data_IF_243182938916
#
_entry.id   IF_243182938916
#
_cell.length_a   1.000
_cell.length_b   1.000
_cell.length_c   1.000
_cell.angle_alpha   90.00
_cell.angle_beta   90.00
_cell.angle_gamma   90.00
#
_symmetry.space_group_name_H-M   'P 1'
#
loop_
_entity.id
_entity.type
_entity.pdbx_description
1 polymer ?
#
# COMPACT_ATOMS: atom_id res chain seq x y z
N UNK A 1 0.60 6.59 -9.91
CA UNK A 1 -0.76 6.58 -9.25
C UNK A 1 -1.55 6.14 -10.05
N UNK A 2 -2.55 4.65 -10.00
CA UNK A 2 -3.34 4.22 -10.72
C UNK A 2 -4.70 3.94 -9.87
N UNK A 3 -5.86 4.47 -10.88
CA UNK A 3 -7.38 3.52 -9.78
C UNK A 3 -7.57 2.31 -11.17
N UNK A 4 -7.85 0.90 -10.11
CA UNK A 4 -8.22 -0.19 -11.22
C UNK A 4 -9.17 -0.97 -10.87
N UNK A 5 -9.23 -1.76 -11.58
CA UNK A 5 -9.82 -3.24 -11.00
C UNK A 5 -8.49 -4.01 -10.57
N UNK A 6 -8.49 -4.79 -10.15
CA UNK A 6 -7.13 -5.45 -9.52
C UNK A 6 -7.73 -6.89 -10.13
N UNK A 7 -7.28 -7.80 -10.71
CA UNK A 7 -7.30 -8.99 -10.89
C UNK A 7 -7.17 -9.57 -9.98
N UNK A 8 -7.70 -11.18 -9.83
CA UNK A 8 -7.62 -12.12 -8.82
C UNK A 8 -6.37 -12.75 -9.00
N UNK A 9 -5.12 -12.66 -9.80
CA UNK A 9 -4.19 -12.80 -9.81
C UNK A 9 -3.11 -12.44 -8.96
N UNK A 10 -3.21 -10.98 -9.67
CA UNK A 10 -2.49 -10.04 -8.91
C UNK A 10 -2.84 -9.92 -7.39
N UNK A 11 -3.83 -9.57 -7.16
CA UNK A 11 -4.25 -9.90 -5.29
C UNK A 11 -3.53 -10.83 -4.93
N UNK A 12 -3.91 -12.26 -5.33
CA UNK A 12 -3.38 -13.54 -4.93
C UNK A 12 -1.53 -13.52 -4.72
N UNK A 13 -0.76 -12.76 -5.69
CA UNK A 13 0.37 -13.01 -5.75
C UNK A 13 0.75 -11.87 -4.67
N UNK A 14 0.18 -10.45 -4.53
CA UNK A 14 0.28 -9.86 -3.28
C UNK A 14 0.20 -10.42 -1.93
N UNK A 15 -0.77 -11.35 -1.95
CA UNK A 15 -1.24 -11.93 -0.43
C UNK A 15 -1.05 -13.18 -0.19
N UNK A 16 0.13 -13.98 -1.16
CA UNK A 16 0.62 -15.16 -1.34
C UNK A 16 1.08 -15.79 0.01
N UNK A 17 1.65 -15.03 1.06
CA UNK A 17 2.38 -15.36 2.41
C UNK A 17 1.12 -15.84 3.59
N UNK A 18 -0.13 -15.38 2.88
CA UNK A 18 -1.09 -15.76 3.77
C UNK A 18 -2.20 -16.77 3.45
N UNK A 19 -1.91 -17.15 2.31
CA UNK A 19 -2.44 -18.27 1.25
C UNK A 19 -3.18 -19.42 2.50
N UNK A 20 -2.25 -19.93 3.39
CA UNK A 20 -2.79 -21.06 4.27
C UNK A 20 -3.71 -20.43 5.58
N UNK A 21 -3.58 -18.63 5.76
CA UNK A 21 -4.71 -18.30 6.87
C UNK A 21 -5.79 -18.96 6.05
N UNK A 22 -6.87 -19.06 7.35
CA UNK A 22 -8.41 -19.66 6.92
C UNK A 22 -9.11 -18.03 6.62
N UNK A 23 -8.55 -16.76 7.03
CA UNK A 23 -9.49 -15.80 6.29
C UNK A 23 -8.72 -15.40 4.65
N UNK A 24 -7.83 -16.54 4.03
CA UNK A 24 -7.35 -16.28 2.88
C UNK A 24 -8.63 -15.66 2.07
N UNK A 25 -9.51 -16.38 1.99
CA UNK A 25 -11.08 -16.55 0.62
C UNK A 25 -11.71 -15.38 0.75
N UNK A 26 -11.97 -14.79 2.03
CA UNK A 26 -12.28 -13.73 2.10
C UNK A 26 -11.87 -12.59 1.55
N UNK A 27 -10.53 -12.13 2.07
CA UNK A 27 -9.24 -11.28 2.20
C UNK A 27 -9.40 -10.96 0.15
N UNK A 28 -9.24 -12.55 -0.18
CA UNK A 28 -9.24 -12.50 -1.83
C UNK A 28 -10.02 -11.40 -2.45
N UNK A 29 -11.55 -12.34 -2.06
CA UNK A 29 -12.40 -11.48 -2.51
C UNK A 29 -13.24 -9.91 -2.30
N UNK A 30 -12.52 -9.43 -0.96
CA UNK A 30 -12.68 -8.05 -0.68
C UNK A 30 -12.35 -7.36 -1.39
N UNK A 31 -10.67 -7.66 -1.15
CA UNK A 31 -9.76 -6.59 -2.69
C UNK A 31 -9.78 -6.73 -4.12
N UNK A 32 -10.28 -8.00 -4.27
CA UNK A 32 -11.77 -8.31 -5.89
C UNK A 32 -12.57 -7.60 -6.15
N UNK A 33 -13.09 -6.98 -4.94
CA UNK A 33 -15.05 -6.60 -4.87
C UNK A 33 -14.53 -5.57 -6.03
N UNK A 34 -14.06 -4.49 -6.11
CA UNK A 34 -14.56 -3.23 -6.63
C UNK A 34 -13.11 -2.37 -7.31
N UNK A 35 -12.59 -1.28 -7.49
CA UNK A 35 -11.38 -0.48 -7.72
C UNK A 35 -10.57 -0.53 -6.67
N UNK A 36 -9.19 -0.07 -7.01
CA UNK A 36 -8.46 -0.04 -6.13
C UNK A 36 -7.41 1.50 -6.42
N UNK A 37 -7.41 2.10 -5.84
CA UNK A 37 -6.05 3.38 -5.69
C UNK A 37 -4.45 2.69 -5.77
N UNK A 38 -4.16 1.93 -6.32
CA UNK A 38 -2.74 1.88 -6.44
C UNK A 38 -1.89 3.22 -6.62
N UNK A 39 -1.05 3.15 -5.63
CA UNK A 39 0.30 4.28 -5.59
C UNK A 39 1.89 4.00 -4.90
N UNK A 40 2.90 4.52 -5.53
CA UNK A 40 4.30 4.15 -5.28
C UNK A 40 4.59 5.54 -4.75
N UNK A 41 4.99 5.79 -3.57
CA UNK A 41 5.38 6.86 -2.69
C UNK A 41 6.91 6.93 -2.16
N UNK A 42 8.01 7.69 -2.90
CA UNK A 42 9.13 7.68 -2.91
C UNK A 42 9.92 9.01 -1.45
N UNK A 43 10.62 8.37 -0.79
CA UNK A 43 11.36 9.47 0.61
C UNK A 43 12.05 8.77 1.39
N UNK A 44 12.65 9.53 2.03
CA UNK A 44 13.61 9.02 3.23
C UNK A 44 12.48 8.41 4.22
N UNK A 45 13.25 6.87 4.68
CA UNK A 45 12.12 5.97 5.51
C UNK A 45 10.58 5.96 5.33
N UNK A 46 10.73 6.57 3.71
CA UNK A 46 8.79 6.77 3.42
C UNK A 46 8.45 5.32 3.74
N UNK A 47 8.82 3.96 3.98
CA UNK A 47 8.35 2.59 4.50
C UNK A 47 7.77 2.81 5.83
N UNK A 48 8.43 3.01 6.67
CA UNK A 48 8.20 3.22 8.30
C UNK A 48 7.32 4.19 8.33
N UNK A 49 7.36 5.57 7.57
CA UNK A 49 6.25 6.58 7.45
C UNK A 49 5.68 6.55 7.53
N UNK A 50 5.29 5.89 6.35
CA UNK A 50 3.74 5.49 5.75
C UNK A 50 2.87 4.37 6.64
N UNK A 51 4.14 3.26 7.80
CA UNK A 51 3.26 2.52 8.16
C UNK A 51 2.77 3.35 9.45
N UNK A 52 3.50 4.23 10.40
CA UNK A 52 2.94 5.25 11.06
C UNK A 52 1.63 5.50 10.56
N UNK A 53 1.51 6.27 9.38
CA UNK A 53 0.26 6.97 8.68
C UNK A 53 -0.45 6.66 8.64
N UNK A 54 -1.13 5.09 8.04
CA UNK A 54 -1.72 4.08 7.99
C UNK A 54 -2.50 4.00 9.56
N UNK A 55 -1.35 3.71 10.27
CA UNK A 55 -1.87 3.57 11.93
C UNK A 55 -2.46 2.29 12.35
N UNK A 56 -2.47 1.92 13.51
CA UNK A 56 -3.66 0.65 13.79
C UNK A 56 -4.90 1.33 13.91
N UNK A 57 -6.07 0.39 14.06
CA UNK A 57 -7.08 0.93 14.23
C UNK A 57 -8.05 1.83 15.67
N UNK A 58 -6.79 1.92 16.38
CA UNK A 58 -7.12 2.82 17.91
C UNK A 58 -6.51 4.25 17.26
N UNK A 59 -5.36 4.03 16.68
CA UNK A 59 -4.62 5.48 16.93
C UNK A 59 -5.04 6.47 16.37
N UNK A 60 -5.65 7.28 17.26
CA UNK A 60 -6.03 8.82 16.60
C UNK A 60 -5.10 9.92 16.07
N UNK A 61 -5.57 9.82 15.05
CA UNK A 61 -4.34 10.94 13.68
C UNK A 61 -3.75 10.03 12.87
N UNK A 62 -4.10 8.75 12.38
CA UNK A 62 -3.98 7.90 11.57
C UNK A 62 -5.03 7.66 10.53
N UNK A 63 -4.87 6.98 9.35
CA UNK A 63 -5.44 7.07 8.57
C UNK A 63 -6.67 5.71 8.83
N UNK A 64 -6.37 5.06 9.70
CA UNK A 64 -7.10 3.66 9.95
C UNK A 64 -7.52 4.07 11.69
N UNK A 65 -7.21 4.76 12.53
CA UNK A 65 -7.87 5.45 13.85
C UNK A 65 -8.93 6.24 12.95
N UNK A 66 -8.61 7.35 12.30
CA UNK A 66 -9.68 8.17 11.96
C UNK A 66 -10.65 7.70 10.78
N UNK A 67 -10.52 7.02 9.68
CA UNK A 67 -11.15 6.53 8.58
C UNK A 67 -11.91 5.02 9.03
N UNK A 68 -11.06 4.34 10.03
CA UNK A 68 -11.66 2.97 9.91
C UNK A 68 -12.17 2.37 11.25
N UNK A 69 -13.20 1.50 11.56
CA UNK A 69 -14.13 0.35 12.61
C UNK A 69 -13.94 -0.47 12.74
N UNK A 70 -13.67 -1.73 11.50
CA UNK A 70 -13.74 -2.76 11.48
C UNK A 70 -11.95 -3.70 10.84
N UNK A 71 -11.44 -4.49 11.36
CA UNK A 71 -9.96 -4.77 10.92
C UNK A 71 -10.03 -5.44 9.59
N UNK A 72 -11.06 -5.98 9.24
CA UNK A 72 -10.81 -6.11 7.68
C UNK A 72 -11.50 -5.38 7.07
N UNK A 73 -11.95 -4.32 7.41
CA UNK A 73 -12.13 -2.80 6.22
C UNK A 73 -11.40 -1.54 6.94
N UNK A 74 -10.29 -2.10 6.85
CA UNK A 74 -9.26 -0.85 7.21
C UNK A 74 -9.08 0.17 6.43
N UNK A 75 -9.76 0.17 5.41
CA UNK A 75 -9.15 1.26 4.64
C UNK A 75 -8.12 1.10 3.07
N UNK A 76 -6.90 1.26 3.77
CA UNK A 76 -5.59 1.01 3.50
C UNK A 76 -4.63 -0.39 3.96
N UNK A 77 -3.43 -0.27 2.68
CA UNK A 77 -2.46 -1.49 2.66
C UNK A 77 -1.54 -0.55 2.38
N UNK A 78 -0.18 -0.91 3.21
CA UNK A 78 0.95 -0.56 3.05
C UNK A 78 2.14 -1.58 3.27
N UNK A 79 2.95 -1.43 2.60
CA UNK A 79 4.70 -2.30 3.13
C UNK A 79 5.00 -2.61 4.11
N UNK A 80 5.06 -3.40 4.51
CA UNK A 80 5.45 -3.30 6.31
C UNK A 80 7.47 -3.42 6.29
N UNK A 81 8.17 -3.69 4.75
CA UNK A 81 9.83 -3.66 4.74
C UNK A 81 10.35 -3.19 3.47
N UNK A 82 10.92 -2.70 3.35
CA UNK A 82 11.37 -2.53 1.83
C UNK A 82 11.78 -3.07 1.22
N UNK A 83 11.97 -4.75 1.10
CA UNK A 83 12.12 -5.96 0.77
C UNK A 83 10.47 -6.04 0.04
N UNK A 84 9.69 -5.96 0.82
CA UNK A 84 7.95 -6.05 0.26
C UNK A 84 8.22 -5.48 -0.18
N UNK A 85 7.99 -3.83 -0.20
CA UNK A 85 7.35 -2.83 -1.25
C UNK A 85 8.25 -3.11 -2.06
N UNK A 86 9.82 -3.37 -2.72
CA UNK A 86 10.09 -3.74 -4.28
C UNK A 86 9.28 -4.60 -4.50
N UNK A 87 9.12 -5.81 -4.11
CA UNK A 87 8.48 -6.93 -4.74
C UNK A 87 7.10 -6.34 -5.32
N UNK A 88 6.23 -5.93 -4.01
CA UNK A 88 4.84 -4.86 -4.57
C UNK A 88 4.72 -4.21 -5.38
N UNK A 89 5.93 -3.35 -5.61
CA UNK A 89 5.76 -2.45 -6.57
C UNK A 89 6.13 -3.34 -7.84
N UNK A 90 6.93 -4.14 -7.75
CA UNK A 90 7.15 -4.66 -9.14
C UNK A 90 5.90 -5.48 -10.09
N UNK A 91 5.62 -5.89 -9.39
CA UNK A 91 3.75 -6.45 -10.06
C UNK A 91 2.35 -5.71 -10.01
N UNK A 92 2.42 -4.78 -9.03
CA UNK A 92 1.59 -3.55 -9.20
C UNK A 92 2.06 -2.73 -10.13
N UNK A 93 2.87 -1.96 -10.34
CA UNK A 93 3.62 -1.63 -11.96
C UNK A 93 4.68 -1.49 -12.69
N UNK A 94 4.47 -1.67 -14.12
CA UNK A 94 5.39 -1.72 -15.24
C UNK A 94 6.27 -0.31 -14.70
N UNK A 95 7.64 -0.86 -15.46
CA UNK A 95 8.69 0.50 -15.14
C UNK A 95 8.13 1.94 -15.59
N UNK A 96 7.65 1.91 -16.51
CA UNK A 96 7.10 2.97 -17.61
C UNK A 96 6.00 3.48 -16.78
N UNK A 97 5.16 3.04 -16.02
CA UNK A 97 4.45 3.50 -14.63
C UNK A 97 4.72 4.61 -13.72
N UNK A 98 6.18 4.47 -13.65
CA UNK A 98 6.50 5.12 -12.43
C UNK A 98 7.43 6.55 -13.19
N UNK A 99 7.06 7.78 -12.82
CA UNK A 99 7.41 8.76 -13.13
C UNK A 99 8.64 8.95 -12.56
N UNK A 100 10.04 9.09 -13.19
CA UNK A 100 11.16 9.81 -12.30
C UNK A 100 10.83 11.54 -12.66
N UNK A 101 11.17 12.24 -11.36
CA UNK A 101 11.25 13.88 -11.38
C UNK A 101 11.52 14.41 -10.16
N UNK A 102 12.49 14.95 -10.60
CA UNK A 102 13.21 15.86 -9.38
C UNK A 102 12.25 17.12 -8.62
N UNK A 103 11.66 17.35 -7.27
CA UNK A 103 10.85 17.65 -6.47
C UNK A 103 11.57 19.03 -6.37
N UNK A 104 11.08 20.25 -6.50
CA UNK A 104 11.37 21.14 -6.20
C UNK A 104 11.65 21.72 -5.14
N UNK A 105 11.01 21.07 -4.03
CA UNK A 105 11.09 21.28 -2.81
C UNK A 105 12.38 19.81 -1.80
N UNK A 106 12.84 19.58 -2.82
CA UNK A 106 14.05 18.47 -2.58
C UNK A 106 15.13 18.83 -1.60
N UNK A 107 15.60 20.15 -1.76
CA UNK A 107 16.68 20.98 -0.95
C UNK A 107 15.88 20.90 0.46
N UNK A 108 14.54 21.61 0.06
CA UNK A 108 14.34 22.33 1.57
C UNK A 108 13.58 20.96 2.57
N UNK A 109 13.66 20.31 1.60
CA UNK A 109 13.37 18.57 2.64
C UNK A 109 14.13 17.63 3.72
N UNK A 110 15.40 17.96 2.14
CA UNK A 110 16.39 16.63 2.81
C UNK A 110 17.59 17.45 3.12
N UNK A 111 17.65 18.97 2.49
CA UNK A 111 18.77 19.93 2.46
C UNK A 111 19.92 19.63 1.29
N UNK A 112 20.77 20.29 1.37
CA UNK A 112 21.52 20.53 0.13
C UNK A 112 22.17 18.93 -0.31
#
# INVERSE_FOLDING_TARGET
>A
MKLLQADRRLVEQHYEQLRLKPFYPALIAYMTSGPVVAMVWEGYDVVRCTRAMVGDSSAVGTIRGDLSVHITRNVVHASDSVETAQREIGFWFQRDELVAWDSRDRDNIYGP
#
